data_IF_401619045814
#
_entry.id   IF_401619045814
#
_cell.length_a   1.000
_cell.length_b   1.000
_cell.length_c   1.000
_cell.angle_alpha   90.00
_cell.angle_beta   90.00
_cell.angle_gamma   90.00
#
_symmetry.space_group_name_H-M   'P 1'
#
loop_
_entity.id
_entity.type
_entity.pdbx_description
1 polymer ?
#
# COMPACT_ATOMS: atom_id res chain seq x y z
N UNK A 1 -65.04 11.68 -0.17
CA UNK A 1 -65.66 11.90 -1.39
C UNK A 1 -65.33 11.83 -2.94
N UNK A 2 -65.97 11.28 -3.79
CA UNK A 2 -65.71 11.41 -5.44
C UNK A 2 -64.72 10.97 -5.59
N UNK A 3 -64.12 9.73 -6.39
CA UNK A 3 -65.13 9.36 -7.56
C UNK A 3 -64.94 9.67 -8.87
N UNK A 4 -64.38 9.16 -9.97
CA UNK A 4 -64.69 9.07 -11.33
C UNK A 4 -63.49 8.95 -11.92
N UNK A 5 -63.34 7.53 -12.56
CA UNK A 5 -64.03 6.81 -13.23
C UNK A 5 -63.25 7.07 -15.30
N UNK A 6 -63.05 5.69 -15.64
CA UNK A 6 -63.29 5.34 -17.31
C UNK A 6 -62.51 6.18 -18.07
N UNK A 7 -61.45 5.69 -18.55
CA UNK A 7 -61.17 5.56 -20.47
C UNK A 7 -60.21 4.42 -20.91
N UNK A 8 -61.02 3.02 -21.04
CA UNK A 8 -60.52 2.12 -21.76
C UNK A 8 -60.30 2.69 -23.46
N UNK A 9 -58.83 2.29 -24.21
CA UNK A 9 -58.88 2.40 -25.39
C UNK A 9 -57.75 1.68 -25.81
N UNK A 10 -58.09 0.41 -26.47
CA UNK A 10 -57.45 -0.34 -26.98
C UNK A 10 -56.89 0.35 -28.67
N UNK A 11 -56.23 -0.08 -28.88
CA UNK A 11 -55.25 0.05 -30.01
C UNK A 11 -53.90 -0.94 -30.28
N UNK A 12 -54.02 -1.86 -31.30
CA UNK A 12 -53.58 -2.65 -31.83
C UNK A 12 -52.42 -3.06 -31.77
N UNK A 13 -51.48 -3.77 -32.20
CA UNK A 13 -50.63 -4.44 -32.79
C UNK A 13 -49.59 -3.50 -33.89
N UNK A 14 -48.64 -4.09 -33.94
CA UNK A 14 -47.82 -4.18 -34.89
C UNK A 14 -45.99 -5.19 -33.87
N UNK A 15 -46.06 -6.10 -34.72
CA UNK A 15 -44.67 -6.51 -34.69
C UNK A 15 -43.60 -6.48 -35.24
N UNK A 16 -42.71 -5.51 -34.80
CA UNK A 16 -41.41 -5.42 -35.87
C UNK A 16 -40.41 -6.40 -34.89
N UNK A 17 -39.95 -7.27 -35.72
CA UNK A 17 -38.95 -7.86 -35.43
C UNK A 17 -37.73 -7.77 -35.68
N UNK A 18 -36.69 -6.83 -34.57
CA UNK A 18 -35.70 -6.59 -34.96
C UNK A 18 -34.69 -7.70 -34.51
N UNK A 19 -33.81 -8.21 -35.54
CA UNK A 19 -33.28 -9.37 -34.55
C UNK A 19 -31.45 -8.49 -34.64
N UNK A 20 -31.29 -8.15 -33.30
CA UNK A 20 -30.39 -7.04 -32.68
C UNK A 20 -29.13 -8.27 -32.78
N UNK A 21 -28.19 -8.42 -33.57
CA UNK A 21 -26.82 -9.17 -33.20
C UNK A 21 -26.66 -8.70 -31.95
N UNK A 22 -26.70 -9.14 -30.52
CA UNK A 22 -25.90 -8.68 -29.77
C UNK A 22 -24.46 -9.17 -29.78
N UNK A 23 -23.71 -8.27 -30.03
CA UNK A 23 -22.59 -8.32 -29.96
C UNK A 23 -21.86 -8.50 -28.75
N UNK A 24 -21.83 -9.36 -27.80
CA UNK A 24 -21.22 -9.42 -26.48
C UNK A 24 -19.87 -9.40 -26.83
N UNK A 25 -19.85 -8.32 -26.19
CA UNK A 25 -17.88 -7.64 -26.17
C UNK A 25 -17.38 -8.92 -25.19
N UNK A 26 -16.75 -9.66 -26.12
CA UNK A 26 -15.69 -10.58 -25.62
C UNK A 26 -15.16 -9.85 -24.39
N UNK A 27 -14.91 -10.42 -22.80
CA UNK A 27 -13.43 -9.90 -21.85
C UNK A 27 -12.32 -10.57 -22.54
N UNK A 28 -12.03 -8.74 -22.88
CA UNK A 28 -10.26 -8.80 -23.15
C UNK A 28 -9.66 -9.40 -22.25
N UNK A 29 -9.37 -10.63 -21.80
CA UNK A 29 -8.13 -10.74 -21.36
C UNK A 29 -7.00 -9.98 -21.36
N UNK A 30 -6.68 -9.15 -20.82
CA UNK A 30 -5.59 -7.95 -21.23
C UNK A 30 -4.55 -9.05 -21.06
N UNK A 31 -4.01 -9.37 -22.14
CA UNK A 31 -2.34 -10.52 -22.27
C UNK A 31 -1.63 -10.16 -21.59
N UNK A 32 -1.18 -10.33 -20.27
CA UNK A 32 -0.11 -10.65 -19.17
C UNK A 32 0.96 -10.89 -19.95
N UNK A 33 1.74 -9.94 -20.61
CA UNK A 33 2.81 -10.21 -21.03
C UNK A 33 3.89 -10.35 -20.04
N UNK A 34 4.59 -11.46 -20.50
CA UNK A 34 5.51 -12.06 -19.72
C UNK A 34 6.27 -10.78 -18.97
N UNK A 35 6.19 -11.28 -17.37
CA UNK A 35 6.42 -9.93 -16.26
C UNK A 35 7.70 -9.57 -17.03
N UNK A 36 7.31 -8.19 -16.62
CA UNK A 36 8.92 -7.42 -16.75
C UNK A 36 9.84 -7.77 -15.87
N UNK A 37 11.37 -7.98 -16.22
CA UNK A 37 11.89 -8.73 -15.07
C UNK A 37 12.17 -7.59 -13.95
N UNK A 38 11.76 -7.77 -12.89
CA UNK A 38 11.50 -6.90 -11.71
C UNK A 38 13.10 -6.64 -10.88
N UNK A 39 13.68 -5.15 -11.52
CA UNK A 39 15.36 -4.94 -10.88
C UNK A 39 15.58 -5.35 -9.32
N UNK A 40 16.73 -5.67 -9.18
CA UNK A 40 16.87 -5.92 -7.30
C UNK A 40 16.78 -4.33 -6.73
N UNK A 41 16.25 -4.02 -5.91
CA UNK A 41 16.47 -3.37 -4.73
C UNK A 41 18.03 -3.01 -3.93
N UNK A 42 18.32 -1.99 -3.93
CA UNK A 42 19.79 -1.50 -2.98
C UNK A 42 19.61 -2.66 -1.43
N UNK A 43 18.07 -2.22 -1.23
CA UNK A 43 18.03 -2.32 0.21
C UNK A 43 17.98 -3.72 0.38
N UNK A 44 18.13 -4.54 0.93
CA UNK A 44 17.82 -6.15 1.46
C UNK A 44 16.78 -6.65 2.47
N UNK A 45 15.39 -7.56 2.02
CA UNK A 45 14.58 -7.90 2.47
C UNK A 45 14.99 -8.10 4.43
N UNK A 46 15.91 -8.22 4.38
CA UNK A 46 16.41 -9.08 5.67
C UNK A 46 16.90 -7.71 6.56
N UNK A 47 17.55 -6.98 6.03
CA UNK A 47 17.77 -5.54 6.68
C UNK A 47 16.63 -4.86 6.88
N UNK A 48 15.39 -4.83 6.82
CA UNK A 48 14.43 -3.79 7.13
C UNK A 48 13.28 -5.17 7.88
N UNK A 49 13.31 -6.30 8.18
CA UNK A 49 12.65 -6.97 9.02
C UNK A 49 12.96 -6.78 10.57
N UNK A 50 12.24 -6.43 11.10
CA UNK A 50 12.31 -6.40 13.20
C UNK A 50 11.10 -5.45 13.19
N UNK A 51 11.65 -4.81 14.41
CA UNK A 51 10.63 -4.51 15.48
C UNK A 51 11.30 -2.67 14.93
N UNK A 52 10.02 -2.12 14.56
CA UNK A 52 10.28 -0.30 14.13
C UNK A 52 9.15 0.52 15.70
N UNK A 53 9.78 1.72 15.41
CA UNK A 53 8.88 2.75 16.11
C UNK A 53 8.25 3.80 14.78
N UNK A 54 7.23 4.13 14.67
CA UNK A 54 6.56 4.76 13.54
C UNK A 54 5.87 5.83 13.94
N UNK A 55 6.03 6.94 12.79
CA UNK A 55 5.08 8.22 13.25
C UNK A 55 5.35 8.32 11.41
N UNK A 56 4.52 9.70 11.17
CA UNK A 56 4.56 10.58 9.77
C UNK A 56 4.26 11.90 9.75
N UNK A 57 4.79 12.41 8.55
CA UNK A 57 4.88 13.83 8.91
C UNK A 57 4.39 14.18 6.89
N UNK A 58 3.56 15.25 7.14
CA UNK A 58 3.34 15.76 6.12
C UNK A 58 4.56 17.32 5.55
N UNK A 59 4.95 17.98 6.66
CA UNK A 59 5.68 18.59 6.56
C UNK A 59 7.49 18.37 6.51
N UNK A 60 8.01 18.73 5.82
CA UNK A 60 9.05 18.26 5.85
C UNK A 60 10.21 18.99 7.09
N UNK A 61 9.79 20.15 6.98
CA UNK A 61 10.27 20.63 8.72
C UNK A 61 10.26 20.34 9.85
N UNK A 62 9.32 19.00 9.69
CA UNK A 62 8.38 18.35 10.78
C UNK A 62 9.14 17.25 11.05
N UNK A 63 10.32 16.55 10.02
CA UNK A 63 11.02 15.43 10.09
C UNK A 63 11.66 14.96 11.36
N UNK A 64 12.00 15.97 12.09
CA UNK A 64 13.31 15.90 13.33
C UNK A 64 12.37 15.63 14.47
N UNK A 65 11.33 16.46 14.74
CA UNK A 65 10.23 15.64 15.68
C UNK A 65 9.52 14.20 15.49
N UNK A 66 9.40 14.25 14.37
CA UNK A 66 8.44 12.90 13.79
C UNK A 66 9.31 11.77 14.11
N UNK A 67 10.73 11.86 13.69
CA UNK A 67 11.65 10.97 14.06
C UNK A 67 11.55 10.84 15.50
N UNK A 68 11.42 11.73 16.80
CA UNK A 68 11.78 11.40 18.09
C UNK A 68 10.35 11.16 18.45
N UNK A 69 9.15 11.00 18.41
CA UNK A 69 7.71 10.31 18.07
C UNK A 69 8.26 8.91 17.85
N UNK A 70 8.31 8.64 16.74
CA UNK A 70 8.56 7.30 16.49
C UNK A 70 9.53 6.51 17.26
N UNK A 71 9.94 7.13 17.94
CA UNK A 71 11.37 6.37 18.95
C UNK A 71 10.58 6.26 20.00
N UNK A 72 9.79 6.72 20.29
CA UNK A 72 8.96 6.69 21.50
C UNK A 72 7.81 5.61 21.36
N UNK A 73 7.54 5.04 19.83
CA UNK A 73 6.33 4.28 19.68
C UNK A 73 7.25 2.69 20.53
N UNK A 74 8.32 2.19 20.40
CA UNK A 74 8.74 1.74 20.50
C UNK A 74 8.45 0.38 21.39
N UNK A 75 7.18 1.23 22.24
CA UNK A 75 6.32 0.13 23.73
C UNK A 75 5.52 -0.54 22.80
N UNK A 76 4.69 0.49 21.67
CA UNK A 76 3.99 -0.92 20.58
C UNK A 76 4.42 -0.57 19.11
N UNK A 77 5.47 -1.18 19.06
CA UNK A 77 6.03 -1.28 17.54
C UNK A 77 5.50 -2.00 16.37
N UNK A 78 5.66 -1.45 15.44
CA UNK A 78 5.46 -1.84 13.49
C UNK A 78 6.41 -2.90 13.45
N UNK A 79 5.94 -4.25 13.47
CA UNK A 79 6.34 -5.06 13.16
C UNK A 79 6.95 -5.35 11.74
N UNK A 80 7.75 -5.49 10.98
CA UNK A 80 8.10 -5.98 9.72
C UNK A 80 8.58 -7.13 9.55
N UNK A 81 7.75 -8.53 9.02
CA UNK A 81 8.17 -9.57 9.24
C UNK A 81 8.69 -10.32 8.04
N UNK A 82 9.14 -11.44 7.87
CA UNK A 82 9.71 -11.98 7.19
C UNK A 82 8.43 -12.84 6.22
N UNK A 83 8.81 -12.26 4.30
CA UNK A 83 7.70 -13.13 4.19
C UNK A 83 8.42 -14.39 3.61
N UNK A 84 7.41 -15.19 2.69
CA UNK A 84 7.82 -16.61 2.90
C UNK A 84 8.12 -16.37 1.40
N UNK A 85 8.48 -15.95 0.35
CA UNK A 85 8.42 -15.82 -1.12
C UNK A 85 9.78 -14.73 -1.52
N UNK A 86 10.45 -14.35 -0.03
CA UNK A 86 11.64 -13.14 -0.19
C UNK A 86 11.68 -11.89 -0.19
N UNK A 87 10.25 -11.58 -0.05
CA UNK A 87 10.04 -10.38 0.57
C UNK A 87 9.83 -9.86 2.18
N UNK A 88 8.64 -8.92 2.51
CA UNK A 88 8.79 -8.47 3.90
C UNK A 88 7.07 -8.57 3.83
N UNK A 89 6.25 -9.20 5.21
CA UNK A 89 5.44 -8.81 5.62
C UNK A 89 4.85 -7.63 6.34
N UNK A 90 4.03 -6.53 5.83
CA UNK A 90 3.62 -5.25 5.80
C UNK A 90 2.28 -5.14 5.33
N UNK A 91 1.68 -3.92 6.39
CA UNK A 91 0.20 -3.44 5.72
C UNK A 91 0.54 -2.84 4.33
N UNK A 92 -0.56 -2.63 3.95
CA UNK A 92 -0.75 -1.70 2.47
C UNK A 92 -1.49 -0.69 3.28
N UNK A 93 -1.43 0.52 1.87
CA UNK A 93 -2.42 1.75 2.56
C UNK A 93 -3.72 0.96 2.58
N UNK A 94 -4.50 1.84 3.48
CA UNK A 94 -6.22 1.36 3.86
C UNK A 94 -6.34 -0.16 3.99
N UNK A 95 -5.21 -1.20 4.21
CA UNK A 95 -5.73 -2.31 4.49
C UNK A 95 -5.55 -2.58 6.10
N UNK A 96 -5.76 -3.33 6.60
CA UNK A 96 -5.55 -4.18 7.97
C UNK A 96 -5.03 -5.77 8.20
N UNK A 97 -5.16 -6.04 6.70
CA UNK A 97 -4.11 -7.30 6.31
C UNK A 97 -2.98 -6.64 6.28
N UNK A 98 -1.94 -7.77 6.48
CA UNK A 98 -0.22 -8.04 6.74
C UNK A 98 -0.26 -8.59 5.15
N UNK A 99 0.05 -8.13 4.15
CA UNK A 99 0.51 -9.11 2.71
C UNK A 99 2.22 -8.88 2.77
N UNK A 100 2.38 -9.83 1.81
CA UNK A 100 3.85 -10.19 1.52
C UNK A 100 4.09 -8.83 0.53
N UNK A 101 5.06 -8.07 0.90
CA UNK A 101 5.85 -7.13 -0.68
C UNK A 101 6.94 -7.17 -0.79
N UNK A 102 7.02 -6.75 -1.90
CA UNK A 102 8.57 -6.86 -2.71
C UNK A 102 8.92 -5.73 -2.83
N UNK A 103 10.42 -5.76 -1.89
CA UNK A 103 11.27 -4.42 -2.72
C UNK A 103 11.97 -4.83 -3.95
N UNK A 104 11.80 -3.49 -4.62
CA UNK A 104 11.99 -3.19 -6.00
C UNK A 104 13.13 -2.52 -6.27
N UNK A 105 13.98 -2.78 -7.27
CA UNK A 105 14.69 -1.53 -7.85
C UNK A 105 14.14 -0.76 -9.07
N UNK A 106 14.26 0.48 -9.42
CA UNK A 106 14.16 1.20 -10.48
C UNK A 106 14.91 1.29 -11.38
N UNK A 107 14.98 1.68 -12.55
CA UNK A 107 16.21 2.33 -13.37
C UNK A 107 16.98 3.68 -13.01
N UNK A 108 16.10 3.95 -12.37
CA UNK A 108 16.22 5.38 -11.61
C UNK A 108 17.19 5.36 -10.83
N UNK A 109 17.87 3.92 -10.22
CA UNK A 109 18.33 3.34 -8.92
C UNK A 109 17.93 4.29 -8.12
N UNK A 110 16.35 4.02 -7.66
CA UNK A 110 15.53 4.45 -6.52
C UNK A 110 14.69 2.79 -6.13
N UNK A 111 14.84 2.75 -4.80
CA UNK A 111 13.94 1.83 -4.42
C UNK A 111 12.37 1.63 -3.66
N UNK A 112 11.84 0.76 -3.74
CA UNK A 112 10.71 0.99 -3.40
C UNK A 112 10.43 -0.58 -2.60
N UNK A 113 9.08 -0.46 -2.13
CA UNK A 113 8.12 -1.57 -1.45
C UNK A 113 7.11 -1.42 -1.62
N UNK A 114 6.80 -2.55 -2.04
CA UNK A 114 5.10 -2.76 -2.53
C UNK A 114 4.85 -4.18 -3.35
N UNK A 115 3.55 -4.07 -3.55
CA UNK A 115 3.08 -5.60 -4.12
C UNK A 115 4.05 -5.91 -5.49
N UNK A 116 4.06 -7.28 -5.67
CA UNK A 116 4.82 -7.47 -7.20
C UNK A 116 4.03 -7.07 -8.20
N UNK A 117 5.20 -7.20 -9.25
CA UNK A 117 4.53 -6.14 -10.43
C UNK A 117 5.69 -5.25 -10.56
N UNK A 118 4.98 -3.96 -11.38
CA UNK A 118 5.97 -3.05 -12.10
C UNK A 118 6.06 -1.87 -11.12
N UNK A 119 7.34 -1.27 -11.37
CA UNK A 119 8.02 -1.01 -10.80
C UNK A 119 8.71 0.73 -10.82
N UNK A 120 7.91 1.82 -10.13
CA UNK A 120 6.73 1.90 -9.42
C UNK A 120 5.82 1.86 -9.87
N UNK A 121 4.98 1.15 -9.09
CA UNK A 121 3.08 0.97 -8.75
C UNK A 121 2.71 1.83 -7.93
N UNK A 122 1.29 2.13 -8.18
CA UNK A 122 -0.07 2.93 -7.24
C UNK A 122 0.13 2.87 -5.64
N UNK A 123 0.47 1.52 -5.15
CA UNK A 123 0.48 0.84 -3.92
C UNK A 123 2.24 0.76 -3.50
N UNK A 124 3.39 1.08 -4.18
CA UNK A 124 4.17 1.17 -3.93
C UNK A 124 4.89 2.26 -2.86
N UNK A 125 5.60 2.35 -1.83
CA UNK A 125 6.25 3.36 -1.17
C UNK A 125 7.70 3.30 -2.07
N UNK A 126 8.17 4.47 -1.91
CA UNK A 126 9.64 5.04 -2.17
C UNK A 126 10.46 4.56 -0.62
N UNK A 127 11.33 4.24 -0.95
CA UNK A 127 12.83 3.99 0.66
C UNK A 127 13.56 5.52 -0.12
N UNK A 128 12.81 6.51 0.56
CA UNK A 128 13.31 7.62 0.24
C UNK A 128 14.94 7.65 1.08
N UNK A 129 15.14 7.16 2.33
CA UNK A 129 16.45 7.20 2.56
C UNK A 129 16.67 5.49 3.73
N UNK A 130 17.05 4.90 3.91
CA UNK A 130 17.70 3.73 5.04
C UNK A 130 18.91 4.20 5.20
N UNK A 131 19.08 3.94 6.57
CA UNK A 131 21.03 3.65 7.19
C UNK A 131 20.99 2.60 8.41
N UNK A 132 20.63 1.82 7.96
CA UNK A 132 19.96 0.19 9.00
C UNK A 132 19.22 0.39 10.23
N UNK A 133 19.01 1.87 10.85
CA UNK A 133 18.13 2.61 11.72
C UNK A 133 17.45 3.49 12.09
N UNK A 134 17.21 4.03 10.63
CA UNK A 134 16.30 5.07 10.54
C UNK A 134 15.84 5.00 8.56
N UNK A 135 14.59 4.27 8.74
CA UNK A 135 14.55 4.06 7.05
C UNK A 135 12.90 5.13 6.76
N UNK A 136 13.31 5.86 6.04
CA UNK A 136 12.02 6.71 5.43
C UNK A 136 11.13 6.45 4.12
N UNK A 137 9.63 6.11 4.40
CA UNK A 137 9.02 5.84 3.24
C UNK A 137 7.94 6.82 2.92
N UNK A 138 8.04 6.83 1.60
CA UNK A 138 6.92 8.15 0.72
C UNK A 138 6.08 7.42 -0.46
N UNK A 139 4.63 7.49 0.04
CA UNK A 139 3.96 6.71 -1.07
C UNK A 139 4.43 7.56 -2.55
N UNK A 140 4.17 6.10 -3.25
CA UNK A 140 3.93 6.78 -5.10
C UNK A 140 2.99 7.32 -5.45
N UNK A 141 1.48 6.98 -4.60
CA UNK A 141 0.36 7.85 -4.92
C UNK A 141 0.52 9.17 -4.50
N UNK A 142 0.12 10.18 -4.99
CA UNK A 142 -0.01 11.48 -4.28
C UNK A 142 -1.56 11.78 -3.35
N UNK A 143 -2.52 10.84 -3.58
CA UNK A 143 -3.73 10.95 -2.88
C UNK A 143 -3.13 10.55 -1.82
N UNK A 144 -2.59 9.24 -1.58
CA UNK A 144 -2.37 8.47 -0.42
C UNK A 144 -1.40 9.15 0.46
N UNK A 145 0.05 9.16 -0.21
CA UNK A 145 1.27 9.86 0.19
C UNK A 145 0.02 11.97 1.05
N UNK A 146 -0.75 12.08 0.53
CA UNK A 146 -1.55 13.25 1.37
C UNK A 146 -2.53 13.17 3.18
N UNK A 147 -2.70 12.02 2.56
CA UNK A 147 -3.65 11.69 3.76
C UNK A 147 -2.30 10.66 4.62
N UNK A 148 -1.63 10.00 4.21
CA UNK A 148 -1.13 9.53 5.65
C UNK A 148 0.44 9.98 5.75
N UNK A 149 0.77 10.86 4.89
CA UNK A 149 2.31 11.47 4.87
C UNK A 149 3.30 10.69 4.72
N UNK A 150 4.31 11.00 4.73
CA UNK A 150 6.13 10.49 4.79
C UNK A 150 6.23 9.70 5.99
N UNK A 151 6.34 8.62 5.80
CA UNK A 151 6.64 7.76 7.29
C UNK A 151 8.27 7.44 7.69
N UNK A 152 8.20 7.59 9.05
CA UNK A 152 9.44 7.23 9.31
C UNK A 152 9.41 5.95 10.45
N UNK A 153 10.78 5.13 10.02
CA UNK A 153 10.16 3.96 10.99
C UNK A 153 11.73 3.94 11.75
N UNK A 154 12.09 4.04 12.70
CA UNK A 154 13.52 3.97 13.79
C UNK A 154 13.49 2.79 14.21
N UNK A 155 14.39 1.67 14.24
CA UNK A 155 14.46 0.06 14.63
C UNK A 155 14.86 0.94 15.95
N UNK A 156 13.62 -0.12 17.20
CA UNK A 156 13.70 -0.37 18.25
C UNK A 156 15.00 -1.40 18.66
N UNK A 157 15.27 -0.96 19.67
CA UNK A 157 16.30 -2.13 20.26
C UNK A 157 15.57 -3.45 20.70
N UNK A 158 16.62 -4.90 20.65
CA UNK A 158 16.12 -5.66 20.73
C UNK A 158 15.48 -5.69 22.59
N UNK A 159 14.49 -6.45 22.25
CA UNK A 159 13.53 -6.76 23.53
C UNK A 159 14.67 -6.68 24.94
N UNK A 160 15.19 -7.21 25.26
CA UNK A 160 16.89 -7.78 26.01
C UNK A 160 17.19 -6.07 26.82
N UNK A 161 17.39 -5.59 25.56
CA UNK A 161 18.29 -4.61 25.93
C UNK A 161 17.34 -3.17 26.55
N UNK A 162 16.14 -3.27 26.22
CA UNK A 162 14.66 -2.72 26.96
C UNK A 162 14.10 -2.78 28.34
N UNK A 163 14.34 -4.59 28.33
CA UNK A 163 14.20 -4.57 29.73
C UNK A 163 15.06 -3.88 30.91
N UNK A 164 16.21 -4.20 30.27
CA UNK A 164 17.32 -3.54 31.22
C UNK A 164 17.39 -2.25 31.53
N UNK A 165 16.73 -1.30 30.32
CA UNK A 165 16.90 0.21 30.35
C UNK A 165 15.56 0.25 31.48
N UNK A 166 14.13 -0.27 31.55
CA UNK A 166 13.32 -0.14 32.79
C UNK A 166 13.58 -0.37 33.93
N UNK A 167 14.37 -1.45 34.39
CA UNK A 167 14.88 -1.07 36.16
C UNK A 167 15.17 -0.14 36.39
N UNK A 168 14.57 0.22 38.09
CA UNK A 168 15.15 1.02 38.82
C UNK A 168 16.45 0.69 39.04
N UNK A 169 17.19 1.39 39.07
CA UNK A 169 18.24 1.97 39.94
C UNK A 169 18.50 2.16 41.24
#
# INVERSE_FOLDING_TARGET
MRNRSFGWSLIALSALAASGCSTTPSPQIAASGPPEPEIPAHVRPTEIVGRWGYAAYHKPEDRTRTEANARGQCKQPYVIGQGTNGGVMMYLADSSELQELRLKGSSAGRDYIGPAGRTPGPQDREIVSFDGRVMVLKYVDAEVDGRYGTGIFVRCAPRAAQANAAAPR
#
